data_IF_500509282133
#
_entry.id   IF_500509282133
#
_cell.length_a   1.000
_cell.length_b   1.000
_cell.length_c   1.000
_cell.angle_alpha   90.00
_cell.angle_beta   90.00
_cell.angle_gamma   90.00
#
_symmetry.space_group_name_H-M   'P 1'
#
loop_
_entity.id
_entity.type
_entity.pdbx_description
1 polymer ?
#
# COMPACT_ATOMS: atom_id res chain seq x y z
N UNK A 1 -6.53 -6.49 21.60
CA UNK A 1 -5.42 -6.53 21.18
C UNK A 1 -4.20 -5.64 22.66
N UNK A 2 -4.21 -4.32 21.86
CA UNK A 2 -4.07 -3.33 22.84
C UNK A 2 -4.12 -3.38 24.25
N UNK A 3 -5.02 -3.30 24.76
CA UNK A 3 -5.63 -3.79 26.17
C UNK A 3 -4.64 -5.04 26.50
N UNK A 4 -4.48 -6.19 26.50
CA UNK A 4 -3.78 -7.07 26.40
C UNK A 4 -2.33 -6.79 26.48
N UNK A 5 -2.07 -5.97 25.73
CA UNK A 5 -0.05 -5.75 25.52
C UNK A 5 0.04 -4.89 26.98
N UNK A 6 -1.15 -3.72 27.11
CA UNK A 6 -0.52 -2.98 28.06
C UNK A 6 -1.04 -3.91 29.57
N UNK A 7 -1.92 -5.16 29.77
CA UNK A 7 -1.67 -5.88 31.15
C UNK A 7 -0.60 -6.59 31.32
N UNK A 8 -0.08 -7.30 30.08
CA UNK A 8 0.93 -8.16 30.16
C UNK A 8 2.16 -7.35 30.40
N UNK A 9 2.32 -6.08 29.63
CA UNK A 9 3.54 -5.30 30.12
C UNK A 9 3.63 -4.81 31.86
N UNK A 10 2.86 -4.31 32.19
CA UNK A 10 2.29 -4.04 33.98
C UNK A 10 2.55 -5.01 34.72
N UNK A 11 2.22 -6.72 34.03
CA UNK A 11 2.24 -7.76 35.06
C UNK A 11 3.61 -7.99 34.69
N UNK A 12 4.34 -8.20 33.91
CA UNK A 12 5.78 -8.04 33.87
C UNK A 12 6.54 -7.53 34.83
N UNK A 13 6.30 -6.08 34.45
CA UNK A 13 7.29 -4.74 35.53
C UNK A 13 6.40 -5.42 36.78
N UNK A 14 5.33 -5.55 37.34
CA UNK A 14 5.26 -6.04 38.94
C UNK A 14 6.04 -7.26 39.06
N UNK A 15 5.69 -8.15 38.30
CA UNK A 15 6.67 -9.59 38.84
C UNK A 15 8.05 -8.97 38.62
N UNK A 16 8.71 -7.94 38.60
CA UNK A 16 10.10 -7.46 38.37
C UNK A 16 10.03 -6.84 40.03
N UNK A 17 8.85 -6.71 40.34
CA UNK A 17 9.22 -5.87 41.87
C UNK A 17 9.15 -4.36 41.62
N UNK A 18 8.76 -3.84 40.14
CA UNK A 18 8.94 -2.21 40.45
C UNK A 18 7.79 -1.71 40.43
N UNK A 19 7.96 -1.16 41.76
CA UNK A 19 7.53 0.40 42.02
C UNK A 19 6.15 1.01 40.96
N UNK A 20 5.48 1.59 41.36
CA UNK A 20 4.18 2.29 40.95
C UNK A 20 5.11 3.53 39.97
N UNK A 21 5.36 4.44 40.21
CA UNK A 21 6.59 5.66 39.44
C UNK A 21 7.38 4.51 38.53
N UNK A 22 7.88 3.46 38.28
CA UNK A 22 8.62 2.75 37.29
C UNK A 22 7.53 1.89 36.07
N UNK A 23 6.50 1.93 36.32
CA UNK A 23 5.75 0.98 35.31
C UNK A 23 5.57 1.96 33.96
N UNK A 24 5.64 0.78 33.33
CA UNK A 24 5.41 0.58 31.75
C UNK A 24 4.44 2.18 31.50
N UNK A 25 4.60 2.94 30.42
CA UNK A 25 4.14 4.19 30.35
C UNK A 25 3.53 3.86 28.73
N UNK A 26 2.17 3.53 28.15
CA UNK A 26 1.91 3.35 27.00
C UNK A 26 1.74 4.82 26.11
N UNK A 27 2.42 5.11 24.71
CA UNK A 27 1.34 6.06 23.85
C UNK A 27 1.18 5.37 22.69
N UNK A 28 -0.11 5.56 22.19
CA UNK A 28 -0.78 5.65 21.16
C UNK A 28 -0.33 6.35 20.25
N UNK A 29 0.63 6.03 19.08
CA UNK A 29 1.05 7.73 18.06
C UNK A 29 0.11 6.57 16.89
N UNK A 30 -0.56 7.35 16.03
CA UNK A 30 -1.39 7.15 14.59
C UNK A 30 -1.86 6.00 14.91
N UNK A 31 -2.99 5.37 13.92
CA UNK A 31 -3.58 4.66 13.25
C UNK A 31 -3.77 4.14 11.58
N UNK A 32 -3.99 3.32 11.46
CA UNK A 32 -4.34 3.19 9.90
C UNK A 32 -5.44 1.86 9.67
N UNK A 33 -5.87 2.22 8.93
CA UNK A 33 -7.24 1.20 8.70
C UNK A 33 -6.56 0.48 7.33
N UNK A 34 -7.34 -0.52 7.27
CA UNK A 34 -6.71 -1.54 5.46
C UNK A 34 -6.97 -0.40 4.48
N UNK A 35 -6.22 -0.45 3.57
CA UNK A 35 -6.92 -0.18 2.32
C UNK A 35 -7.29 -1.06 1.48
N UNK A 36 -8.43 -0.79 1.03
CA UNK A 36 -9.31 -1.76 0.36
C UNK A 36 -9.66 -1.10 -1.15
N UNK A 37 -9.88 -1.68 -1.95
CA UNK A 37 -10.26 -0.48 -2.96
C UNK A 37 -11.48 -1.38 -3.79
N UNK A 38 -12.39 -0.20 -4.07
CA UNK A 38 -13.88 -0.45 -4.69
C UNK A 38 -13.10 -1.08 -5.61
N UNK A 39 -14.60 -2.77 -5.10
CA UNK A 39 -14.52 -3.71 -6.17
C UNK A 39 -15.13 -2.94 -7.91
N UNK A 40 -16.09 -2.22 -8.31
CA UNK A 40 -16.47 -1.68 -8.78
C UNK A 40 -15.87 -0.85 -9.86
N UNK A 41 -15.54 0.30 -8.75
CA UNK A 41 -14.38 1.31 -9.46
C UNK A 41 -13.16 0.56 -10.13
N UNK A 42 -12.67 -0.32 -9.29
CA UNK A 42 -10.98 -1.44 -10.07
C UNK A 42 -11.94 -1.58 -11.47
N UNK A 43 -12.92 -2.55 -11.35
CA UNK A 43 -13.35 -3.08 -12.69
C UNK A 43 -13.42 -1.71 -13.38
N UNK A 44 -14.16 -1.22 -13.92
CA UNK A 44 -14.27 0.02 -14.22
C UNK A 44 -12.69 0.78 -15.16
N UNK A 45 -12.17 0.81 -14.49
CA UNK A 45 -10.99 1.18 -15.07
C UNK A 45 -9.57 0.03 -15.17
N UNK A 46 -10.23 -1.18 -14.84
CA UNK A 46 -9.37 -2.20 -15.78
C UNK A 46 -9.66 -2.49 -17.03
N UNK A 47 -10.57 -1.98 -17.89
CA UNK A 47 -10.49 -2.03 -19.33
C UNK A 47 -9.83 -0.96 -19.85
N UNK A 48 -9.52 0.16 -19.85
CA UNK A 48 -9.05 0.65 -20.38
C UNK A 48 -7.88 0.84 -20.02
N UNK A 49 -6.99 0.48 -19.16
CA UNK A 49 -5.69 0.15 -18.32
C UNK A 49 -5.35 -0.79 -19.57
N UNK A 50 -6.27 -1.88 -19.49
CA UNK A 50 -5.75 -3.16 -20.48
C UNK A 50 -5.58 -2.92 -21.84
N UNK A 51 -6.54 -1.88 -22.29
CA UNK A 51 -6.47 -1.84 -23.67
C UNK A 51 -4.61 -0.26 -23.70
N UNK A 52 -4.75 0.09 -23.03
CA UNK A 52 -3.13 0.64 -23.20
C UNK A 52 -1.92 0.07 -23.01
N UNK A 53 -1.61 -0.81 -21.80
CA UNK A 53 -0.64 -1.32 -21.34
C UNK A 53 -0.88 -2.74 -22.08
N UNK A 54 -2.30 -3.46 -22.68
CA UNK A 54 -2.04 -4.93 -22.51
C UNK A 54 -1.72 -5.97 -21.25
N UNK A 55 -2.84 -6.93 -21.78
CA UNK A 55 -3.66 -7.40 -20.22
C UNK A 55 -2.31 -8.43 -19.25
N UNK A 56 -1.47 -8.59 -19.66
CA UNK A 56 0.12 -8.99 -19.34
C UNK A 56 0.41 -7.94 -18.41
N UNK A 57 -0.22 -6.86 -18.53
CA UNK A 57 0.95 -5.55 -17.73
C UNK A 57 -0.60 -5.42 -16.71
N UNK A 58 -1.31 -5.82 -16.52
CA UNK A 58 -2.82 -5.37 -15.89
C UNK A 58 -2.71 -6.63 -14.55
N UNK A 59 -2.05 -6.06 -13.67
CA UNK A 59 -2.99 -7.50 -12.43
C UNK A 59 -3.74 -6.72 -11.87
N UNK A 60 -5.56 -7.63 -11.93
CA UNK A 60 -6.68 -7.22 -11.28
C UNK A 60 -6.27 -7.57 -10.22
N UNK A 61 -5.63 -8.63 -10.06
CA UNK A 61 -5.52 -9.30 -8.64
C UNK A 61 -3.89 -9.61 -7.80
N UNK A 62 -4.05 -8.98 -6.53
CA UNK A 62 -2.68 -8.57 -5.70
C UNK A 62 -2.88 -9.25 -4.28
N UNK A 63 -1.82 -9.90 -3.89
CA UNK A 63 -2.30 -10.76 -2.29
C UNK A 63 -1.78 -9.59 -1.59
N UNK A 64 -2.84 -9.45 -0.48
CA UNK A 64 -2.39 -8.21 0.43
C UNK A 64 -1.55 -8.31 1.04
N UNK A 65 -0.83 -6.97 1.02
CA UNK A 65 0.45 -6.96 1.87
C UNK A 65 0.04 -6.14 3.39
N UNK A 66 1.31 -6.30 3.73
CA UNK A 66 1.34 -5.55 5.26
C UNK A 66 1.69 -4.50 5.71
N UNK A 67 1.83 -3.79 4.33
CA UNK A 67 2.60 -2.41 5.00
C UNK A 67 1.07 -1.31 5.05
N UNK A 68 1.67 -0.66 6.02
CA UNK A 68 0.28 0.74 6.18
C UNK A 68 0.81 1.46 5.07
N UNK A 69 -0.37 2.11 5.17
CA UNK A 69 -0.74 3.29 3.77
C UNK A 69 -1.70 4.14 4.87
N UNK A 70 -1.71 5.72 4.27
CA UNK A 70 -2.83 6.58 4.55
C UNK A 70 -3.24 7.32 3.62
N UNK A 71 -3.60 6.64 2.75
CA UNK A 71 -3.64 7.55 1.02
C UNK A 71 -5.28 7.41 1.03
N UNK A 72 -5.86 6.45 2.17
CA UNK A 72 -7.42 6.51 2.08
C UNK A 72 -7.83 7.65 3.07
N UNK A 73 -7.17 8.49 4.06
CA UNK A 73 -7.10 9.33 4.84
C UNK A 73 -7.35 10.77 4.03
N UNK A 74 -7.01 11.03 2.78
CA UNK A 74 -7.51 12.05 1.94
C UNK A 74 -9.06 11.91 1.68
N UNK A 75 -9.72 10.92 1.69
CA UNK A 75 -11.06 10.88 1.87
C UNK A 75 -11.93 11.69 2.93
N UNK A 76 -11.03 11.87 4.28
CA UNK A 76 -11.32 12.15 5.38
C UNK A 76 -12.70 11.16 5.60
N UNK A 77 -13.81 12.49 5.67
CA UNK A 77 -15.28 11.51 6.69
C UNK A 77 -16.02 11.25 5.51
N UNK A 78 -15.44 11.56 4.12
CA UNK A 78 -16.32 10.77 2.63
C UNK A 78 -16.26 9.73 2.38
N UNK A 79 -16.80 8.81 3.04
CA UNK A 79 -16.27 7.48 3.37
C UNK A 79 -17.43 6.58 2.17
N UNK A 80 -18.42 6.78 1.29
CA UNK A 80 -19.13 6.90 0.31
C UNK A 80 -18.34 7.15 -0.93
N UNK A 81 -17.04 7.79 -1.32
CA UNK A 81 -16.35 7.86 -2.16
C UNK A 81 -15.48 6.62 -2.64
N UNK A 82 -16.26 6.20 -3.66
CA UNK A 82 -15.09 4.99 -4.23
C UNK A 82 -13.52 6.07 -4.31
N UNK A 83 -12.68 4.93 -4.19
CA UNK A 83 -11.50 4.88 -4.38
C UNK A 83 -10.63 3.49 -4.94
N UNK A 84 -8.96 4.17 -5.80
CA UNK A 84 -8.52 2.73 -5.95
C UNK A 84 -7.15 3.46 -5.65
N UNK A 85 -6.55 2.40 -4.85
CA UNK A 85 -4.76 2.57 -4.96
C UNK A 85 -4.72 1.47 -5.47
N UNK A 86 -3.45 2.48 -6.94
CA UNK A 86 -2.80 1.30 -7.69
C UNK A 86 -1.39 1.38 -7.57
N UNK A 87 -0.61 0.49 -7.61
CA UNK A 87 0.73 -0.15 -7.30
C UNK A 87 1.47 0.17 -9.21
N UNK A 88 2.08 0.83 -9.00
CA UNK A 88 2.76 1.14 -10.49
C UNK A 88 4.09 0.24 -10.15
N UNK A 89 4.80 -0.70 -11.37
CA UNK A 89 6.16 -1.21 -11.37
C UNK A 89 7.21 -0.03 -11.87
N UNK A 90 7.83 0.35 -11.24
CA UNK A 90 9.04 1.37 -11.23
C UNK A 90 10.58 0.96 -11.44
N UNK A 91 10.53 -0.40 -11.61
CA UNK A 91 11.71 -1.30 -11.61
C UNK A 91 12.49 -1.41 -13.07
N UNK A 92 13.58 -1.67 -13.23
CA UNK A 92 14.11 -2.04 -14.41
C UNK A 92 13.56 -3.72 -14.88
N UNK A 93 12.88 -3.92 -15.72
CA UNK A 93 12.56 -5.31 -16.32
C UNK A 93 13.56 -6.48 -15.80
N UNK A 94 14.53 -6.31 -16.37
CA UNK A 94 16.02 -6.81 -16.47
C UNK A 94 16.16 -7.16 -14.90
N UNK A 95 16.60 -6.61 -13.92
CA UNK A 95 16.31 -6.39 -12.52
C UNK A 95 15.40 -6.90 -11.74
N UNK A 96 14.35 -6.58 -12.11
CA UNK A 96 13.51 -7.35 -11.57
C UNK A 96 12.90 -8.78 -11.71
N UNK A 97 13.50 -9.11 -13.03
CA UNK A 97 13.99 -9.99 -13.16
C UNK A 97 14.57 -11.62 -12.65
N UNK A 98 15.73 -11.33 -12.11
CA UNK A 98 17.04 -11.23 -11.61
C UNK A 98 16.69 -11.42 -9.79
N UNK A 99 15.81 -10.49 -9.54
CA UNK A 99 15.28 -10.67 -8.25
C UNK A 99 14.49 -11.71 -7.66
N UNK A 100 13.38 -11.80 -9.07
CA UNK A 100 12.59 -13.10 -8.55
C UNK A 100 13.56 -14.37 -9.15
N UNK A 101 14.25 -14.78 -10.00
CA UNK A 101 15.12 -15.53 -9.95
C UNK A 101 15.78 -16.35 -8.75
N UNK A 102 16.07 -14.85 -7.84
CA UNK A 102 16.67 -15.18 -6.42
C UNK A 102 15.73 -15.35 -5.15
N UNK A 103 14.39 -15.52 -5.46
CA UNK A 103 13.28 -15.97 -4.72
C UNK A 103 12.98 -14.04 -3.99
N UNK A 104 13.37 -13.08 -4.20
CA UNK A 104 13.24 -11.87 -3.99
C UNK A 104 12.04 -11.68 -4.84
N UNK A 105 10.78 -10.78 -3.76
CA UNK A 105 9.59 -10.28 -4.01
C UNK A 105 9.41 -9.12 -5.59
N UNK A 106 10.19 -8.34 -4.98
CA UNK A 106 10.85 -6.58 -5.25
C UNK A 106 12.43 -6.90 -5.66
N UNK A 107 13.03 -5.99 -5.97
CA UNK A 107 14.68 -5.68 -6.21
C UNK A 107 15.14 -4.71 -4.91
N UNK A 108 14.13 -3.52 -4.87
CA UNK A 108 13.79 -2.72 -4.12
C UNK A 108 12.78 -2.63 -2.97
N UNK A 109 13.06 -2.57 -2.01
CA UNK A 109 11.79 -2.24 -0.82
C UNK A 109 11.55 -0.56 -0.86
N UNK A 110 10.15 -0.36 -1.16
CA UNK A 110 10.20 1.49 -1.26
C UNK A 110 10.52 1.87 0.54
N UNK A 111 10.84 3.02 0.50
CA UNK A 111 11.37 3.62 1.76
C UNK A 111 13.29 3.32 2.14
N UNK A 112 13.66 2.11 1.92
CA UNK A 112 14.78 1.77 1.58
C UNK A 112 15.83 2.75 0.92
N UNK A 113 17.04 3.52 1.36
CA UNK A 113 17.83 4.17 0.59
C UNK A 113 18.58 3.80 -0.76
N UNK A 114 18.84 2.42 -0.57
CA UNK A 114 18.92 1.55 -2.16
C UNK A 114 17.52 1.32 -3.02
N UNK A 115 16.78 2.07 -3.13
CA UNK A 115 15.01 2.42 -3.89
C UNK A 115 15.51 3.23 -5.32
N UNK A 116 15.63 2.56 -6.09
CA UNK A 116 15.92 2.79 -7.90
C UNK A 116 14.85 2.63 -8.50
N UNK A 117 14.29 3.87 -8.89
CA UNK A 117 13.07 3.84 -9.95
C UNK A 117 13.78 4.00 -11.70
N UNK A 118 13.49 3.22 -12.30
CA UNK A 118 13.63 3.26 -14.15
C UNK A 118 12.82 4.16 -14.40
N UNK A 119 13.74 5.37 -14.91
CA UNK A 119 12.81 6.65 -15.46
C UNK A 119 12.06 6.83 -16.33
N UNK A 120 12.17 5.09 -17.35
CA UNK A 120 11.74 4.59 -18.44
C UNK A 120 9.89 4.42 -17.76
N UNK A 121 9.97 4.14 -16.42
CA UNK A 121 8.64 3.87 -16.10
C UNK A 121 7.48 5.55 -15.94
N UNK A 122 8.20 6.58 -15.84
CA UNK A 122 7.42 7.64 -15.48
C UNK A 122 6.29 7.80 -16.81
N UNK A 123 6.78 7.72 -18.43
CA UNK A 123 6.17 7.97 -19.02
C UNK A 123 4.73 6.73 -18.73
N UNK A 124 4.97 6.09 -18.37
CA UNK A 124 3.88 4.56 -17.79
C UNK A 124 3.10 5.03 -16.99
N UNK A 125 3.49 5.48 -15.99
CA UNK A 125 2.63 6.50 -14.55
C UNK A 125 1.56 7.42 -15.03
N UNK A 126 2.66 8.32 -16.26
CA UNK A 126 1.60 9.80 -16.82
C UNK A 126 0.86 8.69 -17.48
N UNK A 127 0.66 7.66 -18.43
CA UNK A 127 -0.40 6.87 -19.07
C UNK A 127 -1.61 6.67 -18.52
N UNK A 128 -1.27 6.09 -17.05
CA UNK A 128 -1.99 5.08 -16.44
C UNK A 128 -2.81 6.09 -15.77
N UNK A 129 -1.86 7.47 -15.16
CA UNK A 129 -2.70 8.53 -14.42
C UNK A 129 -4.10 9.48 -15.82
N UNK A 130 -3.38 9.55 -16.36
CA UNK A 130 -4.12 10.07 -17.62
C UNK A 130 -4.98 9.42 -18.25
N UNK A 131 -5.62 8.10 -18.68
CA UNK A 131 -6.38 7.41 -18.81
C UNK A 131 -7.40 6.80 -17.62
N UNK A 132 -6.78 6.27 -16.63
CA UNK A 132 -8.05 6.74 -15.50
C UNK A 132 -8.45 8.13 -15.35
N UNK A 133 -8.18 9.35 -15.19
CA UNK A 133 -8.69 10.37 -15.76
C UNK A 133 -9.93 10.54 -16.78
N UNK A 134 -9.00 9.83 -17.60
CA UNK A 134 -10.46 10.36 -19.14
C UNK A 134 -11.33 9.24 -18.67
N UNK A 135 -11.57 8.09 -18.19
CA UNK A 135 -12.65 7.11 -17.53
C UNK A 135 -13.23 7.83 -16.68
N UNK A 136 -12.98 8.49 -15.81
CA UNK A 136 -14.06 9.00 -14.97
C UNK A 136 -14.57 10.09 -15.73
N UNK A 137 -13.94 11.09 -16.04
CA UNK A 137 -14.58 12.16 -16.69
C UNK A 137 -15.50 12.30 -18.00
N UNK A 138 -15.65 10.63 -18.49
CA UNK A 138 -16.84 10.35 -19.38
C UNK A 138 -17.93 9.93 -18.95
N UNK A 139 -18.76 11.14 -19.10
CA UNK A 139 -20.01 10.45 -18.90
C UNK A 139 -20.49 9.04 -19.72
N UNK A 140 -20.74 8.17 -18.85
CA UNK A 140 -21.74 6.82 -19.09
C UNK A 140 -23.05 7.23 -19.26
#
# INVERSE_FOLDING_TARGET
>A
MLNNIKSMSEGAAQMQGMGKDQMPTFTFKGSSTPVINNKEFSARLNGPLKALLGDKHVLTEYPAVMGSEDVHHLLGDQKDIPFNFMFIGVADPVVFANAVKQGKPVPYIPHSPNYIVDLKALPVGAKVTTVSMLELLTKK
#
